data_IF_086226202955
#
_entry.id   IF_086226202955
#
_cell.length_a   1.000
_cell.length_b   1.000
_cell.length_c   1.000
_cell.angle_alpha   90.00
_cell.angle_beta   90.00
_cell.angle_gamma   90.00
#
_symmetry.space_group_name_H-M   'P 1'
#
loop_
_entity.id
_entity.type
_entity.pdbx_description
1 polymer ?
#
# COMPACT_ATOMS: atom_id res chain seq x y z
N UNK A 1 8.67 -28.86 -7.52
CA UNK A 1 8.16 -29.66 -6.01
C UNK A 1 8.08 -28.38 -5.03
N UNK A 2 7.31 -27.36 -4.97
CA UNK A 2 6.75 -26.52 -4.75
C UNK A 2 5.40 -26.47 -4.54
N UNK A 3 4.90 -27.27 -3.83
CA UNK A 3 3.51 -28.03 -3.04
C UNK A 3 4.11 -28.16 -1.38
N UNK A 4 4.18 -27.33 -0.93
CA UNK A 4 3.71 -27.32 0.75
C UNK A 4 3.29 -26.21 0.86
N UNK A 5 1.97 -26.60 1.66
CA UNK A 5 1.73 -25.79 2.54
C UNK A 5 0.66 -24.32 2.01
N UNK A 6 -0.47 -24.57 0.92
CA UNK A 6 -2.00 -23.58 0.56
C UNK A 6 -3.13 -24.68 1.46
N UNK A 7 -3.17 -24.83 2.76
CA UNK A 7 -4.31 -25.51 3.24
C UNK A 7 -5.46 -24.29 4.18
N UNK A 8 -6.44 -24.35 3.66
CA UNK A 8 -7.80 -23.87 4.24
C UNK A 8 -7.66 -23.22 5.63
N UNK A 9 -8.31 -21.34 5.43
CA UNK A 9 -8.36 -21.16 6.58
C UNK A 9 -9.75 -20.27 5.54
N UNK A 10 -11.19 -20.41 6.04
CA UNK A 10 -12.35 -20.00 5.38
C UNK A 10 -12.19 -18.23 5.64
N UNK A 11 -12.09 -17.78 4.44
CA UNK A 11 -11.84 -16.09 3.91
C UNK A 11 -13.46 -15.34 4.60
N UNK A 12 -12.82 -14.40 5.37
CA UNK A 12 -14.18 -13.44 5.81
C UNK A 12 -14.40 -12.46 4.34
N UNK A 13 -14.64 -12.54 3.36
CA UNK A 13 -14.95 -11.01 3.01
C UNK A 13 -16.35 -9.87 2.97
N UNK A 14 -15.80 -9.09 3.45
CA UNK A 14 -16.23 -7.96 4.01
C UNK A 14 -16.41 -7.23 2.37
N UNK A 15 -17.34 -7.33 1.27
CA UNK A 15 -17.77 -6.77 0.26
C UNK A 15 -17.89 -5.27 0.53
N UNK A 16 -16.97 -4.21 0.58
CA UNK A 16 -17.32 -2.76 0.30
C UNK A 16 -17.40 -2.48 -1.37
N UNK A 17 -18.49 -1.66 -1.26
CA UNK A 17 -18.47 -1.45 -2.58
C UNK A 17 -18.56 0.40 -2.69
N UNK A 18 -17.55 0.42 -3.13
CA UNK A 18 -17.07 2.28 -3.04
C UNK A 18 -17.38 2.82 -4.37
N UNK A 19 -18.11 3.33 -4.65
CA UNK A 19 -18.02 4.21 -5.62
C UNK A 19 -17.13 5.51 -5.55
N UNK A 20 -15.74 5.87 -6.53
CA UNK A 20 -14.72 6.33 -6.25
C UNK A 20 -14.66 7.54 -6.94
N UNK A 21 -14.40 8.82 -6.66
CA UNK A 21 -14.12 10.21 -7.37
C UNK A 21 -13.06 9.65 -8.02
N UNK A 22 -13.01 10.12 -9.54
CA UNK A 22 -11.54 10.24 -10.69
C UNK A 22 -11.24 11.53 -11.12
N UNK A 23 -10.53 11.94 -10.54
CA UNK A 23 -9.83 13.19 -10.48
C UNK A 23 -9.01 13.29 -11.40
N UNK A 24 -9.09 13.31 -13.25
CA UNK A 24 -8.24 13.60 -14.35
C UNK A 24 -7.69 14.67 -14.24
N UNK A 25 -6.56 15.25 -14.65
CA UNK A 25 -6.34 16.67 -14.67
C UNK A 25 -7.14 17.48 -15.65
N UNK A 26 -6.94 18.97 -15.35
CA UNK A 26 -7.74 20.02 -15.60
C UNK A 26 -9.56 20.29 -16.38
N UNK A 27 -10.12 19.82 -15.14
CA UNK A 27 -11.46 20.64 -15.89
C UNK A 27 -12.54 19.86 -16.24
N UNK A 28 -12.54 18.23 -16.24
CA UNK A 28 -13.58 17.77 -16.49
C UNK A 28 -13.52 16.07 -15.44
N UNK A 29 -14.70 16.35 -14.46
CA UNK A 29 -15.05 15.34 -13.84
C UNK A 29 -15.67 14.22 -14.84
N UNK A 30 -15.13 13.12 -15.10
CA UNK A 30 -15.74 12.10 -15.87
C UNK A 30 -15.96 10.94 -14.62
N UNK A 31 -17.12 10.60 -13.81
CA UNK A 31 -17.64 9.77 -13.58
C UNK A 31 -17.47 7.90 -13.79
N UNK A 32 -16.04 7.60 -13.69
CA UNK A 32 -16.27 6.12 -14.50
C UNK A 32 -16.56 5.23 -13.12
N UNK A 33 -16.93 4.79 -12.94
CA UNK A 33 -18.14 4.04 -11.85
C UNK A 33 -17.31 2.08 -11.60
N UNK A 34 -15.91 2.41 -11.33
CA UNK A 34 -15.26 1.20 -11.29
C UNK A 34 -15.36 0.59 -10.16
N UNK A 35 -15.56 -0.35 -9.82
CA UNK A 35 -15.70 -1.46 -8.73
C UNK A 35 -14.27 -1.62 -7.81
N UNK A 36 -14.48 -0.84 -6.67
CA UNK A 36 -13.16 -1.58 -6.26
C UNK A 36 -13.66 -2.47 -4.53
N UNK A 37 -13.23 -3.96 -4.54
CA UNK A 37 -13.89 -4.65 -3.66
C UNK A 37 -12.39 -4.94 -2.60
N UNK A 38 -12.56 -4.70 -1.71
CA UNK A 38 -11.38 -5.27 -0.64
C UNK A 38 -11.65 -6.74 0.18
N UNK A 39 -10.66 -7.28 0.25
CA UNK A 39 -10.82 -8.57 0.67
C UNK A 39 -9.11 -8.78 1.60
N UNK A 40 -9.77 -9.00 3.00
CA UNK A 40 -8.95 -9.59 4.39
C UNK A 40 -8.10 -10.62 4.03
N UNK A 41 -7.34 -10.21 3.68
CA UNK A 41 -5.91 -11.55 3.75
C UNK A 41 -4.64 -11.53 4.95
N UNK A 42 -5.26 -12.11 6.15
CA UNK A 42 -4.29 -12.58 7.09
C UNK A 42 -3.05 -13.66 6.43
N UNK A 43 -1.91 -12.96 6.66
CA UNK A 43 -0.80 -14.20 7.17
C UNK A 43 -0.23 -14.21 5.61
N UNK A 44 1.74 -13.69 6.59
CA UNK A 44 2.95 -13.32 5.65
C UNK A 44 2.90 -11.77 5.51
N UNK A 45 3.19 -10.73 5.88
CA UNK A 45 4.14 -9.19 5.15
C UNK A 45 5.49 -9.22 5.42
N UNK A 46 6.03 -9.03 4.25
CA UNK A 46 6.93 -8.12 4.45
C UNK A 46 7.10 -6.50 4.50
N UNK A 47 7.30 -6.10 5.93
CA UNK A 47 7.75 -5.28 6.08
C UNK A 47 8.83 -4.14 6.29
N UNK A 48 8.72 -2.78 5.87
CA UNK A 48 10.02 -2.26 5.32
C UNK A 48 9.39 -1.02 6.53
N UNK A 49 10.02 -0.88 7.96
CA UNK A 49 9.92 0.29 8.82
C UNK A 49 11.02 1.62 8.49
N UNK A 50 10.37 2.65 8.73
CA UNK A 50 11.08 4.03 8.53
C UNK A 50 12.12 3.99 9.53
N UNK A 51 13.27 4.29 9.84
CA UNK A 51 14.22 4.03 11.09
C UNK A 51 14.49 5.74 10.81
N UNK A 52 14.46 6.70 11.83
CA UNK A 52 15.23 7.88 11.71
C UNK A 52 16.37 7.92 11.70
N UNK A 53 17.36 8.32 11.04
CA UNK A 53 18.61 8.28 10.59
C UNK A 53 19.37 8.97 11.33
N UNK A 54 18.42 9.96 12.32
CA UNK A 54 19.06 11.39 13.24
C UNK A 54 19.06 13.08 12.29
N UNK A 55 19.32 12.34 10.37
CA UNK A 55 18.68 13.40 9.69
C UNK A 55 17.70 14.27 9.36
N UNK A 56 16.54 13.72 9.83
CA UNK A 56 15.38 14.89 9.70
C UNK A 56 14.80 14.71 8.40
N UNK A 57 14.77 13.85 7.78
CA UNK A 57 14.06 13.41 5.86
C UNK A 57 13.48 13.05 5.75
N UNK A 58 11.89 13.09 6.81
CA UNK A 58 11.40 11.75 5.99
C UNK A 58 10.30 12.09 5.35
N UNK A 59 10.40 11.19 4.54
CA UNK A 59 9.74 11.99 2.82
C UNK A 59 8.12 11.86 3.12
N UNK A 60 7.70 12.91 3.33
CA UNK A 60 6.38 13.45 3.48
C UNK A 60 5.74 13.89 2.29
N UNK A 61 3.97 13.56 2.36
CA UNK A 61 3.20 13.18 1.59
C UNK A 61 2.23 14.80 1.54
N UNK A 62 2.28 15.52 0.85
CA UNK A 62 0.94 16.34 0.47
C UNK A 62 0.24 16.25 -0.29
N UNK A 63 -0.82 17.11 -0.98
CA UNK A 63 -1.39 17.42 -2.22
C UNK A 63 -2.64 16.05 -1.85
N UNK A 64 -3.32 15.91 -2.90
CA UNK A 64 -4.17 14.17 -3.32
C UNK A 64 -5.88 15.15 -2.42
N UNK A 65 -5.77 16.79 -2.00
CA UNK A 65 -7.12 16.97 -1.51
C UNK A 65 -6.69 16.75 -0.04
N UNK A 66 -5.74 16.48 0.18
CA UNK A 66 -5.58 15.87 1.47
C UNK A 66 -4.96 17.39 2.69
N UNK A 67 -5.45 17.48 4.01
CA UNK A 67 -5.05 18.76 4.74
C UNK A 67 -3.85 18.49 5.62
N UNK A 68 -3.26 19.35 5.71
CA UNK A 68 -1.86 18.91 6.58
C UNK A 68 -0.67 17.66 5.61
N UNK A 69 0.21 17.89 6.28
CA UNK A 69 1.63 17.00 6.17
C UNK A 69 1.68 15.78 6.68
N UNK A 70 1.83 14.61 6.21
CA UNK A 70 1.82 13.38 6.32
C UNK A 70 3.22 12.46 6.42
N UNK A 71 3.82 11.75 7.40
CA UNK A 71 4.81 10.99 7.01
C UNK A 71 4.88 9.57 6.98
N UNK A 72 5.80 9.33 6.02
CA UNK A 72 5.63 7.34 5.89
C UNK A 72 6.16 7.12 7.37
N UNK A 73 5.49 6.08 8.08
CA UNK A 73 5.70 5.34 9.06
C UNK A 73 6.30 3.78 8.68
N UNK A 74 5.44 3.24 7.37
CA UNK A 74 5.74 1.84 7.11
C UNK A 74 6.00 1.66 5.75
N UNK A 75 6.14 0.91 4.95
CA UNK A 75 5.48 0.30 3.71
C UNK A 75 6.04 -1.37 4.17
N UNK A 76 4.49 -1.76 3.81
CA UNK A 76 4.35 -3.41 4.07
C UNK A 76 3.19 -4.05 2.50
N UNK A 77 3.44 -5.61 2.64
CA UNK A 77 3.40 -6.01 0.86
C UNK A 77 2.12 -6.81 1.45
N UNK A 78 1.18 -7.61 0.54
CA UNK A 78 -0.10 -8.35 0.69
C UNK A 78 0.19 -9.20 -0.71
N UNK A 79 0.62 -10.01 -0.47
CA UNK A 79 0.31 -11.29 -1.50
C UNK A 79 -1.03 -11.55 -2.19
N UNK A 80 -1.22 -11.27 -2.73
CA UNK A 80 -2.72 -11.13 -3.57
C UNK A 80 -3.12 -9.80 -3.15
N UNK A 81 -3.50 -8.89 -4.13
CA UNK A 81 -4.36 -7.56 -3.73
C UNK A 81 -5.07 -7.61 -2.79
N UNK A 82 -5.16 -6.87 -2.00
CA UNK A 82 -6.36 -7.07 -0.88
C UNK A 82 -7.54 -6.09 -1.37
N UNK A 83 -7.13 -5.10 -2.61
CA UNK A 83 -8.10 -4.46 -3.40
C UNK A 83 -8.21 -5.38 -4.67
N UNK A 84 -9.41 -4.89 -5.47
CA UNK A 84 -9.46 -5.28 -6.50
C UNK A 84 -10.48 -4.38 -7.45
N UNK A 85 -9.68 -4.15 -8.91
CA UNK A 85 -10.22 -2.85 -9.69
C UNK A 85 -10.98 -3.80 -10.65
N UNK A 86 -12.10 -3.27 -10.78
CA UNK A 86 -12.62 -3.84 -11.63
C UNK A 86 -13.26 -5.32 -11.40
N UNK A 87 -13.11 -6.04 -10.26
CA UNK A 87 -13.19 -7.33 -10.12
C UNK A 87 -11.63 -8.03 -10.85
N UNK A 88 -10.94 -7.36 -11.51
CA UNK A 88 -9.15 -7.55 -10.93
C UNK A 88 -8.70 -7.61 -9.72
N UNK A 89 -8.20 -8.62 -9.47
CA UNK A 89 -7.12 -9.11 -8.26
C UNK A 89 -5.61 -9.22 -8.88
N UNK A 90 -4.45 -8.31 -8.44
CA UNK A 90 -3.74 -8.49 -8.59
C UNK A 90 -2.65 -9.35 -7.87
N UNK A 91 -1.34 -10.09 -8.23
CA UNK A 91 -0.48 -10.41 -7.91
C UNK A 91 -0.16 -10.39 -6.57
N UNK A 92 0.19 -8.45 -6.01
CA UNK A 92 1.23 -8.09 -4.90
C UNK A 92 0.20 -6.60 -5.04
N UNK A 93 0.41 -6.26 -3.54
CA UNK A 93 -0.14 -5.13 -3.32
C UNK A 93 0.67 -4.43 -2.16
N UNK A 94 1.22 -3.21 -2.04
CA UNK A 94 1.99 -2.45 -1.48
C UNK A 94 1.31 -1.49 -0.41
N UNK A 95 1.40 -1.21 0.04
CA UNK A 95 0.30 -0.41 1.56
C UNK A 95 1.88 0.83 1.95
N UNK A 96 1.96 1.65 1.65
CA UNK A 96 2.46 3.01 2.42
C UNK A 96 1.83 3.66 4.00
N UNK A 97 2.16 3.33 4.82
CA UNK A 97 1.07 3.84 5.45
C UNK A 97 1.81 5.55 6.18
N UNK A 98 1.09 6.23 5.76
CA UNK A 98 1.51 7.71 6.51
C UNK A 98 0.53 8.43 7.73
N UNK A 99 1.43 8.70 8.31
CA UNK A 99 0.44 9.53 9.91
C UNK A 99 0.36 11.10 9.74
N UNK A 100 -0.51 12.09 10.01
CA UNK A 100 -0.26 13.35 10.05
C UNK A 100 0.20 13.74 11.09
N UNK A 101 1.57 14.38 10.32
CA UNK A 101 2.80 14.79 11.74
C UNK A 101 2.41 15.41 13.04
N UNK A 102 1.10 16.08 12.49
CA UNK A 102 0.79 17.19 14.08
C UNK A 102 0.53 16.05 15.05
N UNK A 103 -0.02 14.74 14.83
CA UNK A 103 -0.03 14.27 16.06
C UNK A 103 0.89 13.12 16.37
N UNK A 104 2.10 13.82 16.14
CA UNK A 104 3.22 13.28 16.60
C UNK A 104 3.78 11.60 16.48
N UNK A 105 2.97 10.83 16.17
CA UNK A 105 3.35 9.30 15.85
C UNK A 105 1.73 8.69 15.34
N UNK A 106 1.89 7.60 14.59
CA UNK A 106 1.06 6.87 14.70
C UNK A 106 0.05 6.47 15.10
N UNK A 107 0.85 6.00 17.00
CA UNK A 107 -0.45 5.65 17.79
C UNK A 107 -1.10 6.52 18.05
N UNK A 108 -0.99 7.69 18.17
CA UNK A 108 -1.56 9.08 18.64
C UNK A 108 -2.76 9.53 17.43
N UNK A 109 -2.54 9.38 15.85
CA UNK A 109 -2.97 9.76 14.72
C UNK A 109 -4.07 8.46 14.58
N UNK A 110 -3.85 7.39 14.57
CA UNK A 110 -4.96 6.49 14.64
C UNK A 110 -6.32 6.97 15.46
N UNK A 111 -6.19 7.86 16.44
CA UNK A 111 -7.37 7.91 16.92
C UNK A 111 -8.69 9.21 16.59
N UNK A 112 -8.08 9.65 15.08
CA UNK A 112 -8.09 10.71 14.58
C UNK A 112 -8.80 10.30 13.22
N UNK A 113 -10.18 10.97 12.56
CA UNK A 113 -10.39 10.47 11.13
C UNK A 113 -9.81 11.33 10.09
N UNK A 114 -8.98 11.98 10.39
CA UNK A 114 -7.83 12.19 9.41
C UNK A 114 -6.66 12.09 9.74
N UNK A 115 -6.02 11.50 10.27
CA UNK A 115 -5.06 11.33 11.09
C UNK A 115 -4.02 9.96 10.59
N UNK A 116 -4.38 8.98 9.49
CA UNK A 116 -3.63 7.92 8.71
C UNK A 116 -4.07 8.08 7.75
N UNK A 117 -3.17 8.02 6.37
CA UNK A 117 -3.56 7.78 4.73
C UNK A 117 -2.99 6.69 4.61
N UNK A 118 -3.18 5.75 3.84
CA UNK A 118 -2.67 4.26 3.24
C UNK A 118 -2.62 5.00 1.36
N UNK A 119 -1.61 4.78 1.08
CA UNK A 119 -1.29 4.18 -0.23
C UNK A 119 -1.21 2.76 -0.98
N UNK A 120 -2.30 2.67 -1.28
CA UNK A 120 -2.57 0.87 -2.36
C UNK A 120 -1.89 1.36 -3.67
N UNK A 121 -0.68 0.32 -3.47
CA UNK A 121 0.31 -0.11 -5.12
C UNK A 121 -0.57 -1.05 -5.32
N UNK A 122 -0.99 -1.22 -6.67
CA UNK A 122 -0.91 -2.70 -7.37
C UNK A 122 0.43 -3.03 -7.85
N UNK A 123 0.76 -4.35 -8.17
CA UNK A 123 1.54 -4.98 -9.41
C UNK A 123 1.03 -5.99 -9.88
N UNK A 124 1.34 -5.82 -11.46
CA UNK A 124 0.98 -6.76 -12.70
C UNK A 124 2.16 -7.32 -13.01
N UNK A 125 2.08 -8.54 -13.38
CA UNK A 125 3.28 -9.57 -14.04
C UNK A 125 3.66 -8.78 -15.42
N UNK A 126 4.55 -8.76 -15.68
CA UNK A 126 5.49 -8.38 -16.67
C UNK A 126 6.83 -9.09 -17.25
N UNK A 127 6.86 -8.70 -18.20
CA UNK A 127 8.23 -9.59 -18.94
C UNK A 127 9.23 -8.89 -18.30
N UNK A 128 9.38 -7.94 -17.76
CA UNK A 128 10.88 -6.92 -17.09
C UNK A 128 10.01 -6.47 -16.09
N UNK A 129 10.79 -6.69 -14.58
CA UNK A 129 10.05 -6.25 -13.63
C UNK A 129 10.32 -4.73 -13.14
N UNK A 130 10.51 -4.12 -11.83
CA UNK A 130 10.49 -2.92 -11.69
C UNK A 130 12.00 -2.68 -11.33
N UNK A 131 13.28 -2.22 -11.49
CA UNK A 131 14.38 -2.13 -11.35
C UNK A 131 13.93 -1.40 -9.48
N UNK A 132 13.75 -0.78 -9.30
CA UNK A 132 13.44 -0.15 -7.85
C UNK A 132 12.78 -0.94 -6.68
N UNK A 133 12.35 -1.87 -6.90
CA UNK A 133 12.15 -3.40 -6.02
C UNK A 133 13.15 -4.47 -5.81
N UNK A 134 13.95 -4.37 -6.75
CA UNK A 134 15.30 -5.01 -7.04
C UNK A 134 16.19 -5.64 -5.22
N UNK A 135 16.20 -3.91 -4.83
CA UNK A 135 16.95 -4.04 -3.33
C UNK A 135 15.72 -4.76 -2.51
N UNK A 136 14.37 -4.01 -2.46
CA UNK A 136 13.46 -4.84 -1.63
C UNK A 136 13.71 -6.54 -1.82
N UNK A 137 13.10 -6.83 -3.12
CA UNK A 137 13.53 -8.41 -3.18
C UNK A 137 14.71 -9.11 -2.36
N UNK A 138 15.89 -8.70 -3.27
CA UNK A 138 16.84 -9.24 -2.79
C UNK A 138 17.20 -9.25 -0.74
N UNK A 139 16.76 -7.82 -0.16
CA UNK A 139 16.87 -8.03 0.98
C UNK A 139 15.61 -8.75 1.64
N UNK A 140 14.92 -9.18 1.23
CA UNK A 140 13.40 -10.17 1.54
C UNK A 140 14.45 -11.57 1.54
N UNK A 141 14.90 -11.51 0.58
CA UNK A 141 15.70 -13.23 0.82
C UNK A 141 16.44 -13.34 1.70
N UNK A 142 17.07 -11.99 2.54
CA UNK A 142 17.71 -12.38 3.66
C UNK A 142 16.88 -12.36 5.30
N UNK A 143 15.71 -12.08 4.69
CA UNK A 143 14.90 -12.53 6.34
C UNK A 143 13.40 -13.30 5.76
N UNK A 144 13.78 -14.79 5.28
CA UNK A 144 13.06 -15.54 4.49
C UNK A 144 12.39 -16.45 5.78
N UNK A 145 12.71 -16.34 6.81
CA UNK A 145 12.09 -16.54 8.29
C UNK A 145 11.28 -15.86 9.33
N UNK A 146 10.13 -16.29 10.02
CA UNK A 146 9.46 -15.65 10.46
C UNK A 146 9.94 -14.90 12.00
N UNK A 147 10.01 -13.29 11.96
CA UNK A 147 10.92 -12.67 13.10
C UNK A 147 12.15 -12.29 12.70
N UNK A 148 12.55 -12.13 11.74
CA UNK A 148 14.08 -11.91 11.08
C UNK A 148 13.77 -10.53 10.80
N UNK A 149 14.91 -9.47 10.89
CA UNK A 149 14.95 -8.27 10.03
C UNK A 149 15.93 -8.06 9.85
N UNK A 150 16.55 -7.62 8.71
CA UNK A 150 17.72 -7.23 8.24
C UNK A 150 17.50 -5.53 7.70
N UNK A 151 18.64 -5.11 7.83
CA UNK A 151 18.90 -3.71 7.37
C UNK A 151 18.84 -3.38 5.65
N UNK A 152 17.72 -2.43 5.31
CA UNK A 152 18.27 -2.15 3.87
C UNK A 152 18.74 -1.10 3.53
N UNK A 153 19.55 -0.85 3.22
CA UNK A 153 20.58 0.16 2.88
C UNK A 153 19.98 0.57 1.43
N UNK A 154 19.86 1.82 1.85
CA UNK A 154 19.74 3.31 0.11
C UNK A 154 18.60 3.14 -0.52
N UNK A 155 17.04 2.70 -0.21
CA UNK A 155 16.04 2.50 -0.40
C UNK A 155 15.26 4.00 -0.51
N UNK A 156 14.80 4.42 -1.93
CA UNK A 156 13.47 5.31 -1.43
C UNK A 156 12.34 4.85 -1.77
N UNK A 157 11.65 4.77 -0.85
CA UNK A 157 10.29 3.90 -0.75
C UNK A 157 9.29 4.73 -1.65
N UNK A 158 9.61 5.66 -2.01
CA UNK A 158 8.54 6.07 -2.99
C UNK A 158 8.71 6.16 -4.74
N UNK A 159 10.33 5.45 -4.77
CA UNK A 159 10.75 5.16 -6.27
C UNK A 159 9.81 4.17 -6.61
N UNK A 160 9.05 3.15 -5.79
CA UNK A 160 8.57 1.94 -6.38
C UNK A 160 6.88 2.26 -6.74
N UNK A 161 6.33 3.83 -6.37
CA UNK A 161 5.32 4.09 -6.50
C UNK A 161 5.05 4.08 -8.06
N UNK A 162 3.50 4.02 -8.74
CA UNK A 162 3.38 4.22 -10.13
C UNK A 162 3.64 5.30 -10.56
N UNK A 163 4.32 5.55 -12.06
CA UNK A 163 5.01 6.46 -12.84
C UNK A 163 3.82 7.53 -12.78
N UNK A 164 2.47 7.23 -12.94
CA UNK A 164 1.42 8.22 -12.61
C UNK A 164 0.64 8.09 -11.42
N UNK A 165 1.09 8.70 -11.35
CA UNK A 165 0.33 9.58 -9.85
C UNK A 165 -0.60 10.54 -9.70
N UNK A 166 -1.28 10.74 -10.39
CA UNK A 166 -2.43 11.42 -10.71
C UNK A 166 -3.70 10.60 -11.15
N UNK A 167 -4.10 9.02 -11.35
CA UNK A 167 -4.85 8.46 -11.56
C UNK A 167 -4.96 7.72 -10.53
N UNK A 168 -5.77 8.01 -9.70
CA UNK A 168 -6.20 7.45 -8.20
C UNK A 168 -7.62 7.17 -7.78
N UNK A 169 -7.94 6.49 -7.07
CA UNK A 169 -9.04 6.39 -5.89
C UNK A 169 -8.67 6.58 -4.42
N UNK A 170 -9.88 7.73 -4.14
CA UNK A 170 -10.15 8.31 -2.85
C UNK A 170 -11.40 7.61 -1.93
N UNK A 171 -11.31 7.18 -0.48
CA UNK A 171 -12.02 7.02 0.24
C UNK A 171 -11.73 6.57 1.58
N UNK A 172 -12.90 6.75 2.24
CA UNK A 172 -12.37 6.64 3.77
C UNK A 172 -12.59 5.06 4.05
N UNK A 173 -12.08 4.15 4.60
CA UNK A 173 -11.97 3.05 5.03
C UNK A 173 -11.27 2.62 6.64
N UNK A 174 -11.06 1.62 6.69
CA UNK A 174 -10.25 0.52 8.05
C UNK A 174 -8.60 0.74 7.42
N UNK A 175 -8.07 0.36 8.30
CA UNK A 175 -7.17 -0.95 8.25
C UNK A 175 -7.40 -1.93 7.91
N UNK A 176 -6.52 -2.98 7.16
CA UNK A 176 -6.56 -4.15 6.89
C UNK A 176 -6.00 -4.86 7.49
N UNK A 177 -5.19 -4.56 8.63
CA UNK A 177 -4.57 -5.87 10.08
C UNK A 177 -4.98 -5.09 11.13
N UNK A 178 -4.99 -5.94 12.31
CA UNK A 178 -5.78 -5.74 12.74
C UNK A 178 -4.86 -4.62 14.25
N UNK A 179 -5.94 -3.57 14.91
CA UNK A 179 -7.19 -4.03 15.06
C UNK A 179 -7.86 -3.29 14.53
N UNK A 180 -7.75 -3.24 12.79
CA UNK A 180 -8.99 -2.67 12.01
C UNK A 180 -9.32 -1.37 12.35
N UNK A 181 -8.68 -0.48 12.51
CA UNK A 181 -9.43 0.76 13.08
C UNK A 181 -9.89 1.56 12.08
N UNK A 182 -10.79 2.01 12.08
CA UNK A 182 -11.69 3.05 11.56
C UNK A 182 -11.09 4.23 10.94
N UNK A 183 -11.36 4.84 9.86
CA UNK A 183 -11.03 6.17 9.66
C UNK A 183 -9.50 6.90 8.66
N UNK A 184 -9.24 5.63 8.39
CA UNK A 184 -8.05 5.60 7.54
C UNK A 184 -8.26 6.03 5.65
N UNK A 185 -7.87 7.37 5.38
CA UNK A 185 -7.58 7.71 4.24
C UNK A 185 -7.28 6.55 3.09
N UNK A 186 -8.10 6.39 2.40
CA UNK A 186 -6.83 5.39 1.25
C UNK A 186 -6.92 6.31 -0.08
N UNK A 187 -5.47 6.03 -0.64
CA UNK A 187 -5.37 6.32 -1.90
C UNK A 187 -4.74 5.16 -2.51
N UNK A 188 -5.98 4.51 -3.46
CA UNK A 188 -5.31 3.77 -4.54
C UNK A 188 -5.24 3.72 -5.94
N UNK A 189 -3.32 3.52 -6.40
CA UNK A 189 -3.41 4.06 -7.60
C UNK A 189 -3.92 3.40 -8.38
N UNK A 190 -4.54 3.84 -9.88
CA UNK A 190 -4.91 3.03 -10.84
C UNK A 190 -4.02 1.98 -11.52
N UNK A 191 -2.97 2.60 -11.80
CA UNK A 191 -2.15 2.18 -12.98
C UNK A 191 -1.04 1.28 -11.91
N UNK A 192 -1.23 -0.18 -12.23
CA UNK A 192 0.05 -1.29 -11.36
C UNK A 192 1.28 -0.88 -12.10
N UNK A 193 2.23 -1.78 -11.29
CA UNK A 193 3.74 -1.30 -11.44
C UNK A 193 4.05 -2.62 -11.69
N UNK A 194 4.95 -3.05 -12.53
CA UNK A 194 5.62 -3.83 -13.41
C UNK A 194 6.29 -4.81 -12.43
N UNK A 195 5.95 -6.80 -12.29
CA UNK A 195 6.53 -7.14 -11.77
C UNK A 195 6.76 -8.55 -12.27
N UNK A 196 8.28 -9.06 -12.48
CA UNK A 196 8.88 -10.18 -12.98
C UNK A 196 8.20 -11.68 -12.19
N UNK A 197 8.09 -12.55 -12.94
CA UNK A 197 8.11 -13.78 -12.13
C UNK A 197 9.23 -14.34 -11.15
N UNK A 198 10.66 -13.37 -11.42
CA UNK A 198 11.81 -13.62 -10.41
C UNK A 198 11.72 -12.63 -9.24
N UNK A 199 10.72 -11.80 -9.18
CA UNK A 199 10.53 -10.69 -8.52
C UNK A 199 9.34 -11.27 -7.23
#
# INVERSE_FOLDING_TARGET
MMDILVRQLRHIAIPMTVCLYKKCGCNSVNFKCTRIFIYSVIYYLVKINIIDSGKNSFPILTGAALHGEYTLDNVHFHWHSEHTIDGKRYPLEAHFVHYKMLYGSMREAINYPDGVIVLGVMFKMADCGSEELNSVVYTTWKVNMPKTKTELSSFDPYSILPGDKKSYYKYSGSLTTPECNEGVTWIVFENPVPLSEEQ
#
